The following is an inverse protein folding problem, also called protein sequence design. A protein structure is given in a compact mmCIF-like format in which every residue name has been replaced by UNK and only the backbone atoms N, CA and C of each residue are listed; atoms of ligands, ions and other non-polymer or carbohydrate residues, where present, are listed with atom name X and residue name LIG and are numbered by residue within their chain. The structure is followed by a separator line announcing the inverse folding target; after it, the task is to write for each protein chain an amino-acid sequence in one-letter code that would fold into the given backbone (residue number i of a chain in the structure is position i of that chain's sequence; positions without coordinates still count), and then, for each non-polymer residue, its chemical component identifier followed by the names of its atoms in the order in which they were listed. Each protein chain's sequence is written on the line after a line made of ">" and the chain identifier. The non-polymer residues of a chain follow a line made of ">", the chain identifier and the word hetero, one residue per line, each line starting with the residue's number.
data_IF_419466553145
#
_entry.id   IF_419466553145
#
_cell.length_a   1.000
_cell.length_b   1.000
_cell.length_c   1.000
_cell.angle_alpha   90.00
_cell.angle_beta   90.00
_cell.angle_gamma   90.00
#
_symmetry.space_group_name_H-M   'P 1'
#
loop_
_entity.id
_entity.type
_entity.pdbx_description
1 polymer ?
#
# COMPACT_ATOMS: atom_id res chain seq x y z
N UNK A 1 15.81 13.16 27.24
CA UNK A 1 16.26 12.02 26.49
C UNK A 1 15.32 10.92 26.10
N UNK A 2 14.18 10.83 25.33
CA UNK A 2 13.03 10.22 26.11
C UNK A 2 12.20 9.82 24.26
N UNK A 3 12.29 11.12 23.46
CA UNK A 3 11.35 11.22 22.33
C UNK A 3 11.82 10.59 20.87
N UNK A 4 13.31 10.47 21.10
CA UNK A 4 13.66 10.01 19.81
C UNK A 4 13.86 8.18 19.92
N UNK A 5 14.26 7.65 20.87
CA UNK A 5 13.43 6.57 21.25
C UNK A 5 12.45 5.72 20.44
N UNK A 6 11.55 6.39 21.43
CA UNK A 6 10.00 5.84 20.73
C UNK A 6 9.92 5.92 19.45
N UNK A 7 10.45 7.19 18.25
CA UNK A 7 10.48 6.83 16.87
C UNK A 7 11.12 6.35 16.48
N UNK A 8 12.63 5.52 16.74
CA UNK A 8 13.51 4.62 16.55
C UNK A 8 12.63 2.83 16.42
N UNK A 9 11.88 2.86 17.96
CA UNK A 9 11.48 1.38 18.30
C UNK A 9 9.94 1.50 17.54
N UNK A 10 9.41 2.74 16.99
CA UNK A 10 8.29 2.32 16.09
C UNK A 10 8.74 2.04 14.77
N UNK A 11 9.63 2.49 14.45
CA UNK A 11 10.33 2.12 13.24
C UNK A 11 10.32 1.05 12.81
N UNK A 12 11.44 0.09 13.89
CA UNK A 12 11.55 -1.53 13.55
C UNK A 12 10.29 -2.23 13.68
N UNK A 13 9.49 -2.00 14.87
CA UNK A 13 7.66 -2.51 14.74
C UNK A 13 7.29 -2.61 13.24
N UNK A 14 7.35 -1.23 12.65
CA UNK A 14 6.80 -0.92 11.77
C UNK A 14 7.37 -2.40 10.44
N UNK A 15 8.60 -2.16 10.09
CA UNK A 15 9.71 -2.40 9.41
C UNK A 15 9.01 -4.32 9.48
N UNK A 16 9.24 -4.79 11.01
CA UNK A 16 9.30 -6.53 11.21
C UNK A 16 7.66 -6.66 10.27
N UNK A 17 6.32 -5.74 10.61
CA UNK A 17 5.17 -6.20 10.15
C UNK A 17 4.89 -6.17 8.51
N UNK A 18 5.54 -4.90 8.09
CA UNK A 18 5.76 -5.24 6.47
C UNK A 18 6.42 -6.30 6.42
N UNK A 19 7.49 -6.61 6.57
CA UNK A 19 8.41 -7.97 5.98
C UNK A 19 7.26 -9.27 6.17
N UNK A 20 6.72 -9.22 7.70
CA UNK A 20 6.10 -10.57 7.41
C UNK A 20 4.90 -10.31 6.68
N UNK A 21 3.58 -9.82 6.33
CA UNK A 21 3.11 -9.43 5.64
C UNK A 21 3.19 -9.00 3.87
N UNK A 22 4.26 -8.76 3.92
CA UNK A 22 4.76 -9.42 2.14
C UNK A 22 5.61 -10.43 1.79
N UNK A 23 6.25 -10.77 3.04
CA UNK A 23 6.24 -12.78 3.23
C UNK A 23 4.93 -13.30 2.84
N UNK A 24 4.07 -13.35 3.69
CA UNK A 24 2.59 -14.18 3.38
C UNK A 24 2.46 -13.31 1.95
N UNK A 25 2.46 -12.81 1.63
CA UNK A 25 1.56 -11.96 0.29
C UNK A 25 2.09 -12.66 -0.65
N UNK A 26 4.13 -12.39 -0.96
CA UNK A 26 4.76 -13.30 -1.74
C UNK A 26 4.65 -14.68 -1.94
N UNK A 27 4.22 -15.51 -1.02
CA UNK A 27 4.29 -16.70 -1.02
C UNK A 27 2.71 -17.12 -1.82
N UNK A 28 1.74 -16.40 -1.81
CA UNK A 28 0.81 -16.39 -2.66
C UNK A 28 0.24 -16.41 -4.27
N UNK A 29 1.20 -15.62 -4.03
CA UNK A 29 1.24 -14.53 -5.68
C UNK A 29 1.57 -15.45 -6.95
N UNK A 30 1.76 -15.15 -8.15
CA UNK A 30 2.48 -15.41 -9.03
C UNK A 30 3.62 -14.55 -9.43
N UNK A 31 3.24 -13.02 -8.92
CA UNK A 31 4.16 -12.43 -8.99
C UNK A 31 4.83 -11.62 -8.13
N UNK A 32 5.73 -12.20 -7.00
CA UNK A 32 6.32 -11.65 -6.28
C UNK A 32 7.04 -10.48 -5.91
N UNK A 33 7.74 -10.16 -7.03
CA UNK A 33 7.85 -8.76 -7.57
C UNK A 33 7.58 -7.76 -7.37
N UNK A 34 5.98 -8.11 -7.97
CA UNK A 34 5.02 -6.75 -7.93
C UNK A 34 4.20 -6.93 -6.71
N UNK A 35 4.61 -7.35 -5.34
CA UNK A 35 4.13 -6.76 -3.93
C UNK A 35 5.00 -5.99 -3.84
N UNK A 36 4.16 -5.23 -3.25
CA UNK A 36 4.68 -4.04 -2.16
C UNK A 36 3.62 -3.55 -1.20
N UNK A 37 4.38 -3.71 0.13
CA UNK A 37 3.57 -3.00 1.37
C UNK A 37 4.12 -1.71 1.79
N UNK A 38 3.57 -0.78 1.92
CA UNK A 38 4.01 0.62 2.53
C UNK A 38 3.17 0.49 4.08
N UNK A 39 3.84 1.14 4.85
CA UNK A 39 3.44 0.98 6.19
C UNK A 39 3.58 2.75 6.37
N UNK A 40 2.18 3.15 6.58
CA UNK A 40 1.59 4.24 7.20
C UNK A 40 1.51 4.58 9.11
N UNK A 41 2.43 4.93 9.37
CA UNK A 41 2.30 5.32 10.58
C UNK A 41 1.65 6.47 11.06
N UNK A 42 0.97 6.47 12.40
CA UNK A 42 0.38 6.73 13.22
C UNK A 42 0.94 6.80 14.71
N UNK A 43 0.26 7.39 15.74
CA UNK A 43 0.64 7.30 17.22
C UNK A 43 0.74 6.15 17.51
N UNK A 44 -0.54 5.66 17.93
CA UNK A 44 -0.61 4.34 18.30
C UNK A 44 -1.28 3.54 17.26
N UNK A 45 -1.04 3.27 15.79
CA UNK A 45 -1.17 2.99 15.00
C UNK A 45 -0.50 2.48 13.78
N UNK A 46 -0.47 1.33 12.90
CA UNK A 46 0.22 1.51 11.94
C UNK A 46 -0.58 0.65 10.64
N UNK A 47 -0.95 1.37 9.44
CA UNK A 47 -1.41 0.49 8.58
C UNK A 47 -0.97 0.36 7.24
N UNK A 48 -0.94 -1.38 7.30
CA UNK A 48 -0.45 -1.50 6.30
C UNK A 48 -1.46 -1.84 4.80
N UNK A 49 -0.13 -0.68 3.75
CA UNK A 49 -0.72 -1.01 2.41
C UNK A 49 -0.31 -2.06 1.33
N UNK A 50 -1.15 -3.20 1.40
CA UNK A 50 -0.59 -3.99 0.05
C UNK A 50 -1.26 -3.98 -0.54
N UNK A 51 0.06 -3.74 -1.73
CA UNK A 51 -0.68 -3.26 -3.75
C UNK A 51 0.19 -4.91 -3.92
N UNK A 52 -1.01 -5.24 -4.79
CA UNK A 52 -0.42 -6.53 -5.15
C UNK A 52 -1.02 -6.55 -7.14
N UNK A 53 -0.49 -7.00 -7.56
CA UNK A 53 -0.95 -6.94 -9.19
C UNK A 53 -2.36 -7.23 -9.50
N UNK A 54 -3.09 -6.70 -10.30
CA UNK A 54 -4.43 -6.79 -10.73
C UNK A 54 -4.71 -9.02 -10.90
N UNK A 55 -3.95 -9.96 -11.23
CA UNK A 55 -4.29 -11.28 -11.34
C UNK A 55 -3.79 -11.49 -10.10
N UNK A 56 -2.81 -11.45 -9.12
CA UNK A 56 -2.97 -11.40 -7.78
C UNK A 56 -3.65 -11.43 -6.88
N UNK A 57 -4.37 -10.12 -6.97
CA UNK A 57 -5.80 -9.50 -6.18
C UNK A 57 -6.54 -11.04 -5.22
N UNK A 58 -6.86 -11.80 -6.36
CA UNK A 58 -8.01 -12.82 -5.92
C UNK A 58 -7.21 -13.99 -5.06
N UNK A 59 -5.91 -14.09 -5.13
CA UNK A 59 -5.49 -15.07 -4.71
C UNK A 59 -5.01 -14.46 -3.36
N UNK A 60 -4.29 -13.07 -2.79
CA UNK A 60 -4.48 -12.53 -1.58
C UNK A 60 -5.84 -12.26 -1.05
N UNK A 61 -6.77 -12.16 -1.47
CA UNK A 61 -7.92 -11.60 -0.70
C UNK A 61 -8.52 -13.05 0.06
N UNK A 62 -8.34 -14.41 -1.29
CA UNK A 62 -8.98 -15.70 -1.45
C UNK A 62 -10.45 -15.36 -1.22
N UNK A 63 -10.78 -17.12 -1.61
CA UNK A 63 -11.93 -17.34 -1.38
C UNK A 63 -13.08 -16.78 -0.24
N UNK A 64 -14.08 -16.18 -0.22
CA UNK A 64 -15.27 -15.29 0.62
C UNK A 64 -14.05 -14.24 1.36
N UNK A 65 -12.82 -13.63 1.34
CA UNK A 65 -11.73 -13.01 1.52
C UNK A 65 -11.32 -13.80 3.23
N UNK A 66 -11.33 -14.71 3.40
CA UNK A 66 -10.32 -16.22 3.85
C UNK A 66 -8.92 -15.76 4.26
N UNK A 67 -8.26 -15.53 3.13
CA UNK A 67 -7.02 -15.22 3.53
C UNK A 67 -6.82 -14.05 4.15
N UNK A 68 -7.52 -12.67 3.45
CA UNK A 68 -7.32 -11.43 3.84
C UNK A 68 -7.79 -11.22 5.31
N UNK A 69 -8.93 -12.18 5.67
CA UNK A 69 -9.01 -12.32 6.93
C UNK A 69 -8.22 -12.87 8.32
N UNK A 70 -7.70 -13.86 7.42
CA UNK A 70 -6.31 -14.93 8.33
C UNK A 70 -5.04 -13.83 8.77
N UNK A 71 -4.70 -12.70 7.50
CA UNK A 71 -3.67 -12.16 7.61
C UNK A 71 -3.99 -10.75 8.89
N UNK A 72 -5.31 -10.51 8.79
CA UNK A 72 -5.95 -9.42 9.52
C UNK A 72 -5.84 -10.19 11.24
N UNK A 73 -6.38 -11.34 11.19
CA UNK A 73 -6.18 -11.95 12.46
C UNK A 73 -4.74 -12.16 13.17
N UNK A 74 -3.77 -12.33 12.36
CA UNK A 74 -2.41 -12.28 12.67
C UNK A 74 -1.72 -10.75 13.31
N UNK A 75 -2.21 -10.02 12.48
CA UNK A 75 -2.04 -8.26 12.73
C UNK A 75 -2.40 -8.13 13.82
N UNK A 76 -3.97 -8.64 13.94
CA UNK A 76 -5.06 -8.19 15.58
C UNK A 76 -4.43 -8.88 16.51
N UNK A 77 -3.13 -10.05 16.36
CA UNK A 77 -2.51 -10.97 17.82
C UNK A 77 -1.69 -10.27 18.06
N UNK A 78 -0.33 -9.30 16.76
CA UNK A 78 0.77 -8.61 17.04
C UNK A 78 0.16 -7.47 17.69
N UNK A 79 -1.11 -6.83 17.24
CA UNK A 79 -1.51 -5.40 17.75
C UNK A 79 -1.72 -5.89 19.62
N UNK A 80 -2.27 -6.91 19.72
CA UNK A 80 -2.38 -6.89 21.11
C UNK A 80 -0.51 -6.67 22.26
N UNK A 81 -0.17 -7.69 21.69
CA UNK A 81 0.87 -8.14 22.15
C UNK A 81 1.98 -6.37 21.75
N UNK A 82 1.86 -5.86 21.20
CA UNK A 82 2.72 -4.60 21.05
C UNK A 82 1.80 -3.36 21.58
N UNK A 83 0.99 -3.56 22.60
CA UNK A 83 -0.12 -2.09 22.36
C UNK A 83 -0.22 -0.96 21.19
N UNK A 84 -0.18 -1.68 19.79
CA UNK A 84 -0.09 -0.77 19.13
C UNK A 84 -0.84 -1.13 18.06
N UNK A 85 -1.67 -0.51 17.09
CA UNK A 85 -3.07 -0.95 16.41
C UNK A 85 -2.32 -1.50 14.76
N UNK A 86 -2.27 -2.65 14.30
CA UNK A 86 -1.80 -2.96 13.12
C UNK A 86 -2.97 -3.06 12.45
N UNK A 87 -3.38 -2.52 10.95
CA UNK A 87 -4.56 -2.59 10.27
C UNK A 87 -3.72 -2.59 8.64
N UNK A 88 -4.71 -3.51 7.84
CA UNK A 88 -4.44 -4.27 6.74
C UNK A 88 -5.28 -3.49 5.49
N UNK A 89 -4.72 -2.93 4.66
CA UNK A 89 -5.59 -2.66 3.50
C UNK A 89 -4.90 -3.15 2.29
N UNK A 90 -5.47 -3.95 1.09
CA UNK A 90 -5.09 -4.83 0.31
C UNK A 90 -5.76 -4.14 -0.77
N UNK A 91 -4.85 -3.32 -1.63
CA UNK A 91 -5.18 -2.46 -3.13
C UNK A 91 -4.75 -3.55 -4.06
N UNK A 92 -5.00 -3.06 -5.22
CA UNK A 92 -5.11 -3.47 -6.59
C UNK A 92 -3.76 -2.39 -6.96
N UNK A 93 -2.58 -2.39 -7.41
CA UNK A 93 -1.60 -2.18 -7.93
C UNK A 93 -2.68 -1.49 -9.31
N UNK A 94 -2.92 0.28 -9.08
CA UNK A 94 -3.53 0.76 -10.40
C UNK A 94 -2.32 1.24 -11.36
N UNK A 95 -2.46 0.66 -12.58
CA UNK A 95 -0.97 0.60 -13.65
C UNK A 95 -1.37 2.07 -14.45
N UNK A 96 -1.46 3.42 -13.06
CA UNK A 96 -0.88 4.49 -14.18
C UNK A 96 0.48 4.23 -14.77
N UNK A 97 0.31 3.51 -15.79
CA UNK A 97 1.72 4.21 -16.55
C UNK A 97 2.34 5.62 -16.46
N UNK A 98 3.35 5.66 -15.93
CA UNK A 98 3.96 7.21 -15.84
C UNK A 98 3.73 7.19 -17.49
N UNK A 99 2.47 7.73 -18.50
CA UNK A 99 2.51 8.87 -19.84
C UNK A 99 3.71 9.40 -19.58
N UNK A 100 4.86 10.16 -19.51
CA UNK A 100 5.46 11.24 -19.83
C UNK A 100 5.48 12.00 -20.57
N UNK A 101 4.34 11.95 -21.32
CA UNK A 101 3.86 12.36 -22.76
C UNK A 101 2.88 13.02 -23.51
N UNK A 102 2.55 14.22 -23.30
CA UNK A 102 2.27 15.36 -23.68
C UNK A 102 1.71 16.69 -22.49
N UNK A 103 2.46 17.59 -22.92
CA UNK A 103 1.56 18.82 -22.10
C UNK A 103 0.69 19.01 -22.98
N UNK A 104 -0.10 19.22 -22.32
CA UNK A 104 -1.47 20.16 -23.22
C UNK A 104 -0.88 20.98 -24.20
N UNK A 105 -1.03 21.19 -25.53
CA UNK A 105 -1.19 21.69 -26.36
C UNK A 105 -2.00 22.68 -26.18
N UNK A 106 -1.83 24.34 -25.76
CA UNK A 106 -2.16 25.41 -25.62
C UNK A 106 -2.64 25.38 -27.03
N UNK A 107 -4.08 25.28 -27.26
CA UNK A 107 -4.21 25.34 -29.19
C UNK A 107 -4.11 27.04 -28.81
N UNK A 108 -4.14 28.20 -29.21
CA UNK A 108 -3.29 29.26 -29.55
C UNK A 108 -4.88 29.36 -30.49
N UNK A 109 -6.22 28.97 -30.30
CA UNK A 109 -6.93 29.79 -30.64
C UNK A 109 -6.97 31.46 -31.21
N UNK A 110 -6.10 31.96 -32.20
CA UNK A 110 -6.37 32.92 -32.76
C UNK A 110 -7.21 33.38 -33.30
N UNK A 111 -8.09 33.43 -33.15
CA UNK A 111 -9.54 33.81 -34.33
C UNK A 111 -9.19 35.51 -34.45
N UNK A 112 -8.78 35.75 -35.01
CA UNK A 112 -8.53 36.94 -36.30
C UNK A 112 -9.88 36.93 -37.10
N UNK A 113 -11.08 37.71 -36.50
CA UNK A 113 -12.14 37.87 -37.57
C UNK A 113 -11.48 39.41 -37.64
N UNK A 114 -11.10 40.05 -38.19
CA UNK A 114 -11.34 40.98 -39.23
C UNK A 114 -11.93 40.58 -40.38
N UNK A 115 -12.94 42.27 -40.36
CA UNK A 115 -13.55 42.25 -41.60
C UNK A 115 -15.20 41.81 -41.52
N UNK A 116 -16.08 42.24 -41.35
CA UNK A 116 -16.86 43.13 -42.90
C UNK A 116 -17.47 43.87 -42.01
#
# INVERSE_FOLDING_TARGET
>A
MTETTLLESQGDLANSMVNLVAGMAKALVDNPDRVTVEAVADRDSTMLLLRVAPSDLGKVIGKQGRTARSMRTILGAASMKAQHRFSLDIQQEDGWKKDKSTPPTLEEHQDSDSDE
#
